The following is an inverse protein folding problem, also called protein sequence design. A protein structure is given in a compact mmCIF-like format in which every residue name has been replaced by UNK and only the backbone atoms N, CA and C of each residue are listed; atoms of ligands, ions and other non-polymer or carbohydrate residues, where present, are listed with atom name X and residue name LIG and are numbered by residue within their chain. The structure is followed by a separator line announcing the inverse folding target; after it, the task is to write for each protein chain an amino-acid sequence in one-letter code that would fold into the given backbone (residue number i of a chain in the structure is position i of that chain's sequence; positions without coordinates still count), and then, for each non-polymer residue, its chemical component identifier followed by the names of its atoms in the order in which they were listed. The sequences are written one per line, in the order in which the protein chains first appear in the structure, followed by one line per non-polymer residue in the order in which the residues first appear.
data_IF_079311375905
#
_entry.id   IF_079311375905
#
_cell.length_a   1.000
_cell.length_b   1.000
_cell.length_c   1.000
_cell.angle_alpha   90.00
_cell.angle_beta   90.00
_cell.angle_gamma   90.00
#
_symmetry.space_group_name_H-M   'P 1'
#
loop_
_entity.id
_entity.type
_entity.pdbx_description
1 polymer ?
#
# COMPACT_ATOMS: atom_id res chain seq x y z
N UNK A 1 30.01 7.72 3.14
CA UNK A 1 29.27 8.59 3.22
C UNK A 1 28.32 7.93 2.87
N UNK A 2 29.29 8.06 1.34
CA UNK A 2 28.05 7.71 -0.16
C UNK A 2 27.10 6.11 -0.34
N UNK A 3 27.38 5.34 0.56
CA UNK A 3 26.77 4.05 1.10
C UNK A 3 25.61 4.79 1.71
N UNK A 4 25.25 5.35 2.92
CA UNK A 4 23.97 5.89 3.56
C UNK A 4 23.17 6.45 2.80
N UNK A 5 23.46 7.46 1.81
CA UNK A 5 22.74 8.43 0.61
C UNK A 5 22.04 7.50 -0.05
N UNK A 6 23.43 6.64 -0.60
CA UNK A 6 22.42 5.40 -1.51
C UNK A 6 21.24 4.64 -0.81
N UNK A 7 21.80 3.96 0.19
CA UNK A 7 20.86 3.40 1.19
C UNK A 7 19.38 3.72 1.24
N UNK A 8 19.24 5.08 1.56
CA UNK A 8 18.06 6.34 1.71
C UNK A 8 17.94 6.37 0.65
N UNK A 9 17.83 6.57 -0.77
CA UNK A 9 17.32 7.34 -2.10
C UNK A 9 16.80 5.40 -2.55
N UNK A 10 17.48 4.43 -2.13
CA UNK A 10 16.94 3.44 -2.67
C UNK A 10 15.69 2.99 -1.82
N UNK A 11 15.70 3.15 -0.22
CA UNK A 11 14.37 2.63 0.23
C UNK A 11 13.63 3.81 0.12
N UNK A 12 13.63 5.17 0.07
CA UNK A 12 12.79 6.01 -0.36
C UNK A 12 11.98 6.03 -1.82
N UNK A 13 12.30 5.55 -2.68
CA UNK A 13 12.08 5.21 -3.80
C UNK A 13 11.55 3.85 -4.31
N UNK A 14 11.95 3.06 -3.40
CA UNK A 14 11.06 1.83 -3.56
C UNK A 14 10.00 1.89 -3.21
N UNK A 15 9.92 2.61 -1.39
CA UNK A 15 8.53 3.09 -0.50
C UNK A 15 7.60 3.58 -1.53
N UNK A 16 8.10 4.91 -1.81
CA UNK A 16 7.36 5.29 -3.17
C UNK A 16 6.66 4.28 -4.16
N UNK A 17 7.19 3.50 -5.06
CA UNK A 17 6.83 2.72 -5.73
C UNK A 17 5.80 1.73 -5.21
N UNK A 18 5.85 1.66 -3.89
CA UNK A 18 5.10 0.61 -3.48
C UNK A 18 3.74 1.21 -3.21
N UNK A 19 3.78 2.61 -2.40
CA UNK A 19 2.89 3.43 -2.30
C UNK A 19 1.92 3.74 -3.62
N UNK A 20 2.33 3.69 -4.61
CA UNK A 20 1.86 4.18 -6.16
C UNK A 20 1.18 3.03 -6.61
N UNK A 21 1.84 1.90 -6.63
CA UNK A 21 1.82 0.61 -7.32
C UNK A 21 -0.09 0.12 -6.29
N UNK A 22 0.04 0.05 -5.12
CA UNK A 22 -0.61 -0.05 -4.54
C UNK A 22 -2.19 0.41 -4.47
N UNK A 23 -1.78 2.21 -4.68
CA UNK A 23 -2.83 3.23 -5.01
C UNK A 23 -3.44 2.64 -6.50
N UNK A 24 -2.54 2.53 -7.84
CA UNK A 24 -3.14 2.33 -8.74
C UNK A 24 -3.74 0.82 -9.19
N UNK A 25 -3.18 -0.13 -8.04
CA UNK A 25 -4.26 -1.60 -8.20
C UNK A 25 -5.87 -1.12 -7.43
N UNK A 26 -5.81 -0.46 -6.23
CA UNK A 26 -6.97 -0.02 -5.87
C UNK A 26 -8.20 0.09 -6.45
N UNK A 27 -7.26 1.70 -7.24
CA UNK A 27 -8.05 2.42 -7.86
C UNK A 27 -9.09 1.54 -9.30
N UNK A 28 -7.71 0.93 -9.67
CA UNK A 28 -8.48 -0.22 -11.09
C UNK A 28 -9.98 -1.05 -10.19
N UNK A 29 -9.76 -1.58 -9.26
CA UNK A 29 -10.12 -2.47 -8.38
C UNK A 29 -11.95 -1.59 -7.71
N UNK A 30 -11.68 -0.44 -7.04
CA UNK A 30 -13.12 0.76 -7.04
C UNK A 30 -13.22 0.53 -8.13
N UNK A 31 -13.21 1.02 -9.24
CA UNK A 31 -13.93 1.31 -10.61
C UNK A 31 -14.26 0.29 -10.95
N UNK A 32 -13.91 -1.26 -10.52
CA UNK A 32 -14.73 -2.48 -11.34
C UNK A 32 -15.66 -2.80 -10.27
N UNK A 33 -15.60 -2.30 -9.22
CA UNK A 33 -16.54 -2.43 -8.19
C UNK A 33 -18.03 -0.99 -8.49
N UNK A 34 -17.56 -0.81 -9.34
CA UNK A 34 -19.00 0.21 -10.01
C UNK A 34 -20.00 -0.79 -11.13
N UNK A 35 -18.90 -1.30 -11.28
CA UNK A 35 -20.02 -2.21 -12.66
C UNK A 35 -21.20 -2.56 -12.07
N UNK A 36 -22.38 -3.10 -11.98
CA UNK A 36 -23.00 -4.19 -11.82
C UNK A 36 -23.10 -5.39 -11.40
N UNK A 37 -22.35 -6.21 -10.47
CA UNK A 37 -22.23 -7.25 -9.94
C UNK A 37 -22.86 -7.60 -8.74
N UNK A 38 -23.01 -8.91 -8.70
CA UNK A 38 -23.23 -9.82 -7.33
C UNK A 38 -22.39 -9.36 -6.31
N UNK A 39 -22.70 -9.11 -5.27
CA UNK A 39 -21.33 -8.59 -3.60
C UNK A 39 -20.82 -9.61 -3.03
N UNK A 40 -20.97 -11.10 -3.76
CA UNK A 40 -19.99 -11.80 -3.36
C UNK A 40 -18.95 -12.10 -4.45
N UNK A 41 -19.61 -12.01 -5.85
CA UNK A 41 -17.67 -11.35 -6.72
C UNK A 41 -17.04 -10.25 -6.64
N UNK A 42 -18.05 -8.82 -6.10
CA UNK A 42 -16.99 -7.83 -5.44
C UNK A 42 -16.16 -7.88 -4.63
N UNK A 43 -16.19 -8.78 -3.45
CA UNK A 43 -15.89 -9.24 -2.15
C UNK A 43 -14.56 -10.35 -2.81
N UNK A 44 -14.98 -10.90 -3.63
CA UNK A 44 -14.09 -12.02 -4.39
C UNK A 44 -12.49 -11.27 -5.23
N UNK A 45 -12.95 -9.89 -5.96
CA UNK A 45 -12.11 -9.10 -6.50
C UNK A 45 -11.50 -8.04 -5.21
N UNK A 46 -11.65 -7.72 -4.05
CA UNK A 46 -10.99 -7.67 -2.88
C UNK A 46 -10.10 -8.58 -2.63
N UNK A 47 -10.84 -9.11 -2.57
CA UNK A 47 -10.35 -10.68 -1.62
C UNK A 47 -8.64 -10.86 -2.41
N UNK A 48 -8.83 -10.88 -3.74
CA UNK A 48 -7.67 -11.27 -4.99
C UNK A 48 -6.74 -9.72 -4.63
N UNK A 49 -7.11 -8.71 -4.50
CA UNK A 49 -5.86 -7.67 -3.85
C UNK A 49 -5.19 -7.91 -2.85
N UNK A 50 -5.61 -8.33 -1.54
CA UNK A 50 -4.91 -9.41 -0.47
C UNK A 50 -3.78 -10.10 -0.60
N UNK A 51 -4.26 -11.19 -1.86
CA UNK A 51 -3.87 -12.39 -2.05
C UNK A 51 -2.72 -12.12 -3.21
N UNK A 52 -2.59 -11.09 -4.20
CA UNK A 52 -1.25 -10.73 -4.97
C UNK A 52 -0.50 -10.07 -4.31
N UNK A 53 -0.91 -9.23 -3.08
CA UNK A 53 0.23 -8.71 -2.04
C UNK A 53 0.83 -9.64 -0.98
N UNK A 54 -0.23 -11.09 -1.14
CA UNK A 54 0.30 -11.86 0.32
C UNK A 54 0.17 -11.26 1.55
N UNK A 55 -1.11 -10.53 1.58
CA UNK A 55 -1.40 -10.09 2.92
C UNK A 55 -2.82 -10.83 3.46
N UNK A 56 -3.27 -11.90 3.07
CA UNK A 56 -4.68 -12.90 3.43
C UNK A 56 -4.37 -12.73 4.93
N UNK A 57 -3.64 -13.24 5.02
CA UNK A 57 -3.73 -13.33 6.93
C UNK A 57 -3.40 -12.46 7.82
N UNK A 58 -2.36 -11.23 7.29
CA UNK A 58 -2.54 -10.20 8.43
C UNK A 58 -4.02 -9.31 8.44
N UNK A 59 -4.33 -9.24 7.49
CA UNK A 59 -5.61 -8.55 7.07
C UNK A 59 -6.52 -9.86 8.09
N UNK A 60 -6.69 -10.65 7.74
CA UNK A 60 -7.29 -11.92 8.71
C UNK A 60 -7.54 -11.94 10.04
N UNK A 61 -6.00 -11.34 10.41
CA UNK A 61 -6.11 -11.12 12.04
C UNK A 61 -6.51 -9.40 12.68
N UNK A 62 -7.01 -8.62 11.48
CA UNK A 62 -7.76 -7.70 12.23
C UNK A 62 -9.19 -6.92 11.62
N UNK A 63 -9.82 -8.00 10.91
CA UNK A 63 -10.66 -8.18 9.85
C UNK A 63 -11.44 -9.33 9.58
N UNK A 64 -12.62 -9.45 9.77
CA UNK A 64 -13.55 -10.62 10.00
C UNK A 64 -14.23 -11.22 8.52
N UNK A 65 -14.13 -9.83 8.31
CA UNK A 65 -15.06 -9.61 6.20
C UNK A 65 -14.39 -9.31 5.85
N UNK A 66 -14.11 -9.85 4.55
CA UNK A 66 -12.95 -9.54 2.80
C UNK A 66 -14.31 -8.27 2.40
N UNK A 67 -14.99 -7.25 2.52
CA UNK A 67 -15.20 -6.26 1.86
C UNK A 67 -14.20 -5.07 0.94
N UNK A 68 -15.23 -4.21 0.65
CA UNK A 68 -14.12 -2.32 0.15
C UNK A 68 -13.95 -1.87 1.26
N UNK A 69 -14.34 -1.63 1.71
CA UNK A 69 -14.08 -0.97 3.31
C UNK A 69 -13.16 -1.46 3.87
N UNK A 70 -13.26 -2.38 4.34
CA UNK A 70 -11.98 -3.00 5.29
C UNK A 70 -10.72 -3.45 4.30
N UNK A 71 -10.89 -3.53 3.34
CA UNK A 71 -9.91 -3.94 2.49
C UNK A 71 -8.91 -2.10 2.24
N UNK A 72 -10.07 -1.30 2.17
CA UNK A 72 -9.33 0.23 1.75
C UNK A 72 -8.56 0.43 2.99
N UNK A 73 -9.40 0.16 4.23
CA UNK A 73 -8.51 0.24 5.65
C UNK A 73 -7.26 -0.10 5.96
N UNK A 74 -7.23 -1.27 5.52
CA UNK A 74 -6.08 -1.64 5.87
C UNK A 74 -4.86 -1.44 4.96
N UNK A 75 -5.53 -1.42 3.28
CA UNK A 75 -4.27 -1.08 2.38
C UNK A 75 -3.93 0.25 2.36
N UNK A 76 -4.81 1.30 2.86
CA UNK A 76 -4.44 2.79 2.72
C UNK A 76 -4.17 3.39 3.83
N UNK A 77 -4.77 3.11 4.63
CA UNK A 77 -4.38 4.00 5.92
C UNK A 77 -4.37 3.71 7.35
N UNK A 78 -4.16 1.87 7.41
CA UNK A 78 -3.54 1.02 8.91
C UNK A 78 -1.80 1.40 8.70
N UNK A 79 -1.80 1.53 9.85
CA UNK A 79 -0.46 2.24 10.17
C UNK A 79 0.06 0.84 11.10
N UNK A 80 -0.41 -0.04 11.63
CA UNK A 80 0.14 -1.45 11.92
C UNK A 80 0.50 -2.51 10.34
N UNK A 81 0.02 -2.02 9.35
CA UNK A 81 0.29 -2.58 7.90
C UNK A 81 1.34 -2.25 7.32
N UNK A 82 2.55 -2.89 7.49
CA UNK A 82 3.83 -2.15 6.76
C UNK A 82 4.06 -1.68 5.32
N UNK A 83 2.66 -2.94 5.03
CA UNK A 83 2.87 -2.37 3.30
C UNK A 83 1.48 -1.67 2.91
N UNK A 84 0.69 -0.81 4.08
CA UNK A 84 -0.29 0.12 3.52
C UNK A 84 0.55 1.34 2.80
N UNK A 85 -0.22 2.34 1.88
CA UNK A 85 0.53 3.27 1.60
C UNK A 85 0.81 4.48 2.71
N UNK A 86 0.04 4.71 3.68
CA UNK A 86 0.29 5.35 4.88
C UNK A 86 1.89 5.14 5.17
N UNK A 87 2.01 3.38 5.43
CA UNK A 87 3.18 3.18 6.43
C UNK A 87 4.04 3.49 5.19
N UNK A 88 4.22 3.16 3.72
CA UNK A 88 5.19 3.62 2.52
C UNK A 88 5.29 4.56 2.81
N UNK A 89 4.65 5.75 2.42
CA UNK A 89 4.73 7.00 2.33
C UNK A 89 5.29 7.56 3.52
N UNK A 90 4.75 6.63 4.73
CA UNK A 90 5.61 7.43 6.24
C UNK A 90 7.42 7.03 5.71
N UNK A 91 7.60 5.42 5.67
CA UNK A 91 9.01 5.44 5.19
C UNK A 91 9.99 6.35 3.85
N UNK A 92 9.08 6.39 2.96
CA UNK A 92 9.75 7.26 2.31
C UNK A 92 10.10 8.85 2.50
N UNK A 93 8.98 9.04 3.27
CA UNK A 93 9.56 10.34 4.23
C UNK A 93 10.46 10.51 5.10
N UNK A 94 10.57 9.69 5.74
CA UNK A 94 12.17 9.72 6.38
C UNK A 94 13.59 9.43 6.11
N UNK A 95 13.39 8.37 4.78
CA UNK A 95 14.30 8.36 4.05
C UNK A 95 14.61 9.72 3.74
N UNK A 96 14.11 10.11 2.76
CA UNK A 96 13.52 12.08 2.39
C UNK A 96 14.45 12.78 3.41
N UNK A 97 14.19 12.61 4.52
CA UNK A 97 14.11 13.67 5.47
C UNK A 97 15.88 13.31 5.86
N UNK A 98 16.74 11.90 5.82
CA UNK A 98 17.84 11.72 5.98
C UNK A 98 18.79 12.04 4.82
N UNK A 99 18.41 12.72 3.59
CA UNK A 99 18.88 12.84 2.32
C UNK A 99 18.52 14.25 1.78
N UNK A 100 17.79 15.08 2.54
CA UNK A 100 16.91 16.44 2.40
C UNK A 100 18.26 17.07 1.70
N UNK A 101 19.65 16.98 2.27
CA UNK A 101 20.77 18.25 1.36
C UNK A 101 21.18 17.60 0.18
N UNK A 102 21.38 16.41 -0.16
CA UNK A 102 21.33 15.67 -1.63
C UNK A 102 19.92 16.12 -2.16
N UNK A 103 19.02 15.97 -2.11
CA UNK A 103 17.53 16.39 -2.58
C UNK A 103 17.60 17.53 -2.99
N UNK A 104 17.61 18.21 -2.33
CA UNK A 104 17.39 20.44 -2.45
C UNK A 104 19.06 20.92 -2.88
N UNK A 105 19.99 20.01 -3.80
CA UNK A 105 20.60 20.57 -4.30
C UNK A 105 20.85 21.51 -6.01
#
# INVERSE_FOLDING_TARGET
MLSRTADHLYWMARSTERAENMARLLDASYQMSMVPQPLAAQNENWRAILALNSQEEAFARAYDEVNAENVLRFTVADAANPSSIYSCLRAARENAHAVRGTLTA
#
